data_IF_661341549991
#
_entry.id   IF_661341549991
#
_cell.length_a   1.000
_cell.length_b   1.000
_cell.length_c   1.000
_cell.angle_alpha   90.00
_cell.angle_beta   90.00
_cell.angle_gamma   90.00
#
_symmetry.space_group_name_H-M   'P 1'
#
loop_
_entity.id
_entity.type
_entity.pdbx_description
1 polymer ?
#
# COMPACT_ATOMS: atom_id res chain seq x y z
N UNK A 1 7.44 -53.68 3.57
CA UNK A 1 7.92 -52.61 3.46
C UNK A 1 7.03 -51.77 3.00
N UNK A 2 5.84 -51.02 3.77
CA UNK A 2 5.16 -49.97 3.64
C UNK A 2 5.75 -48.77 3.89
N UNK A 3 4.97 -48.18 2.37
CA UNK A 3 4.99 -46.50 2.28
C UNK A 3 4.71 -45.35 3.65
N UNK A 4 6.07 -44.99 3.78
CA UNK A 4 5.98 -43.66 4.70
C UNK A 4 5.78 -42.16 3.87
N UNK A 5 4.95 -42.23 3.47
CA UNK A 5 4.29 -40.47 2.72
C UNK A 5 3.41 -39.60 3.13
N UNK A 6 3.14 -39.82 4.36
CA UNK A 6 2.21 -39.44 5.27
C UNK A 6 1.83 -38.16 5.83
N UNK A 7 3.50 -37.55 5.77
CA UNK A 7 4.26 -36.94 7.00
C UNK A 7 4.64 -35.27 6.14
N UNK A 8 5.08 -35.29 4.54
CA UNK A 8 5.03 -34.19 3.97
C UNK A 8 4.03 -33.47 3.13
N UNK A 9 2.57 -33.61 3.42
CA UNK A 9 1.60 -33.28 2.77
C UNK A 9 1.03 -31.71 3.97
N UNK A 10 1.44 -32.15 5.43
CA UNK A 10 0.41 -31.44 6.40
C UNK A 10 1.01 -30.27 6.32
N UNK A 11 2.37 -29.82 6.09
CA UNK A 11 3.69 -29.10 6.44
C UNK A 11 3.14 -27.96 5.40
N UNK A 12 2.78 -27.88 4.07
CA UNK A 12 2.56 -27.00 3.39
C UNK A 12 1.47 -26.08 3.18
N UNK A 13 0.82 -26.53 3.81
CA UNK A 13 -0.57 -25.41 3.72
C UNK A 13 -0.67 -24.71 5.07
N UNK A 14 0.12 -24.15 5.91
CA UNK A 14 0.39 -23.61 7.13
C UNK A 14 1.33 -22.34 6.92
N UNK A 15 1.41 -22.25 5.92
CA UNK A 15 2.05 -20.69 5.98
C UNK A 15 2.17 -20.19 4.79
N UNK A 16 0.77 -19.38 4.87
CA UNK A 16 0.34 -18.32 3.90
C UNK A 16 1.30 -17.38 4.04
N UNK A 17 1.49 -16.70 2.94
CA UNK A 17 2.40 -16.14 3.07
C UNK A 17 2.29 -14.53 3.43
N UNK A 18 3.14 -14.06 4.39
CA UNK A 18 2.50 -12.89 5.33
C UNK A 18 1.77 -11.87 4.58
N UNK A 19 2.70 -11.69 3.99
CA UNK A 19 1.62 -10.54 2.79
C UNK A 19 0.56 -10.72 2.22
N UNK A 20 0.13 -12.54 1.68
CA UNK A 20 -1.48 -12.53 1.88
C UNK A 20 -1.88 -12.61 3.01
N UNK A 21 -1.66 -12.76 4.09
CA UNK A 21 -2.67 -12.48 4.95
C UNK A 21 -2.63 -11.34 5.46
N UNK A 22 -1.45 -9.90 5.52
CA UNK A 22 -1.67 -8.61 5.61
C UNK A 22 -3.30 -8.47 4.70
N UNK A 23 -3.14 -8.75 3.57
CA UNK A 23 -4.13 -8.20 2.77
C UNK A 23 -5.18 -9.09 2.83
N UNK A 24 -5.46 -10.03 3.34
CA UNK A 24 -7.18 -10.78 3.73
C UNK A 24 -7.44 -9.97 4.52
N UNK A 25 -6.64 -9.89 5.92
CA UNK A 25 -7.04 -8.65 7.07
C UNK A 25 -7.85 -7.31 6.88
N UNK A 26 -6.57 -6.72 5.83
CA UNK A 26 -7.13 -5.63 5.29
C UNK A 26 -8.24 -5.76 4.45
N UNK A 27 -8.55 -6.23 3.88
CA UNK A 27 -9.74 -6.56 2.53
C UNK A 27 -11.14 -6.75 4.34
N UNK A 28 -10.93 -7.49 4.86
CA UNK A 28 -11.67 -8.11 5.64
C UNK A 28 -12.29 -6.86 6.41
N UNK A 29 -11.44 -5.95 6.95
CA UNK A 29 -11.28 -4.48 7.77
C UNK A 29 -12.23 -3.82 6.68
N UNK A 30 -11.89 -3.28 5.92
CA UNK A 30 -12.37 -2.63 4.34
C UNK A 30 -14.02 -3.47 4.06
N UNK A 31 -14.31 -3.91 4.57
CA UNK A 31 -15.59 -5.14 4.37
C UNK A 31 -16.43 -4.51 5.37
N UNK A 32 -16.37 -4.28 6.51
CA UNK A 32 -17.13 -3.81 7.49
C UNK A 32 -17.14 -2.29 7.87
N UNK A 33 -15.90 -1.54 7.31
CA UNK A 33 -15.97 0.25 7.76
C UNK A 33 -16.59 0.92 7.51
N UNK A 34 -17.66 1.51 8.05
CA UNK A 34 -18.49 2.75 8.09
C UNK A 34 -18.33 3.68 6.83
N UNK A 35 -19.11 4.39 5.88
CA UNK A 35 -18.15 5.56 5.44
C UNK A 35 -17.86 6.78 6.65
N UNK A 36 -18.68 6.79 7.91
CA UNK A 36 -18.28 7.82 9.18
C UNK A 36 -16.65 7.63 9.90
N UNK A 37 -16.69 6.32 10.12
CA UNK A 37 -15.23 5.43 10.20
C UNK A 37 -14.41 6.09 9.36
N UNK A 38 -14.76 5.81 7.90
CA UNK A 38 -13.75 5.86 7.40
C UNK A 38 -13.19 7.47 7.09
N UNK A 39 -13.83 8.30 7.33
CA UNK A 39 -13.89 10.12 7.38
C UNK A 39 -13.24 10.43 8.45
N UNK A 40 -13.38 9.30 9.89
CA UNK A 40 -12.47 9.59 10.70
C UNK A 40 -10.97 9.16 10.87
N UNK A 41 -10.67 7.98 10.11
CA UNK A 41 -9.68 7.92 9.89
C UNK A 41 -8.73 8.78 8.94
N UNK A 42 -9.53 9.05 7.84
CA UNK A 42 -8.72 10.61 7.15
C UNK A 42 -8.46 11.84 8.34
N UNK A 43 -9.28 11.93 9.00
CA UNK A 43 -9.38 13.40 9.95
C UNK A 43 -7.93 12.80 11.04
N UNK A 44 -7.97 11.88 11.58
CA UNK A 44 -7.11 11.03 12.37
C UNK A 44 -5.82 11.03 11.84
N UNK A 45 -5.48 10.74 10.48
CA UNK A 45 -4.00 10.79 9.85
C UNK A 45 -3.80 12.00 9.61
N UNK A 46 -4.55 12.92 9.26
CA UNK A 46 -4.37 14.46 9.38
C UNK A 46 -3.61 14.83 10.32
N UNK A 47 -4.14 14.88 11.48
CA UNK A 47 -4.25 15.28 13.35
C UNK A 47 -2.58 14.47 13.28
N UNK A 48 -2.22 13.06 13.16
CA UNK A 48 -1.59 12.48 13.14
C UNK A 48 0.16 13.15 12.27
N UNK A 49 -0.29 13.01 11.46
CA UNK A 49 1.01 13.37 10.61
C UNK A 49 0.91 14.98 10.53
N UNK A 50 0.47 15.69 10.86
CA UNK A 50 0.01 17.24 11.68
C UNK A 50 1.51 17.19 12.65
N UNK A 51 1.22 16.30 13.89
CA UNK A 51 1.93 16.23 15.22
C UNK A 51 3.57 15.66 14.36
N UNK A 52 3.74 14.85 13.80
CA UNK A 52 4.80 14.38 13.46
C UNK A 52 5.45 15.74 12.65
N UNK A 53 4.67 15.98 11.81
CA UNK A 53 5.56 17.35 11.13
C UNK A 53 5.17 18.69 11.94
N UNK A 54 5.44 18.41 13.10
CA UNK A 54 5.53 19.67 14.21
C UNK A 54 6.89 20.23 14.30
N UNK A 55 6.51 21.76 13.81
CA UNK A 55 7.89 22.33 13.53
C UNK A 55 8.78 22.28 12.13
N UNK A 56 8.65 21.38 11.49
CA UNK A 56 8.83 21.53 9.65
C UNK A 56 7.83 22.67 8.82
N UNK A 57 8.74 22.80 7.87
CA UNK A 57 8.10 23.14 6.63
C UNK A 57 7.28 22.80 5.59
N UNK A 58 7.30 21.32 6.00
CA UNK A 58 6.30 21.05 5.52
C UNK A 58 4.90 20.02 5.87
N UNK A 59 4.00 19.77 5.45
CA UNK A 59 3.15 18.75 5.89
C UNK A 59 2.57 18.14 4.68
N UNK A 60 1.66 16.65 4.78
CA UNK A 60 1.35 16.21 4.03
C UNK A 60 -0.55 16.45 5.10
N UNK A 61 -1.83 16.29 3.31
CA UNK A 61 -2.94 16.98 3.93
C UNK A 61 -2.96 15.46 2.98
N UNK A 62 -4.66 14.93 3.76
CA UNK A 62 -5.45 13.71 3.23
C UNK A 62 -6.76 14.50 3.04
N UNK A 63 -7.31 13.91 1.93
CA UNK A 63 -8.89 14.44 1.65
C UNK A 63 -9.14 13.45 0.50
N UNK A 64 -10.77 12.83 0.88
CA UNK A 64 -11.12 12.39 -0.44
C UNK A 64 -11.81 12.94 -1.44
N UNK A 65 -11.42 12.29 -2.73
CA UNK A 65 -11.53 13.10 -3.94
C UNK A 65 -13.12 13.60 -4.29
N UNK A 66 -13.37 14.49 -4.39
CA UNK A 66 -14.62 14.75 -4.51
C UNK A 66 -15.54 14.35 -6.09
N UNK A 67 -16.39 13.55 -5.07
CA UNK A 67 -17.37 12.68 -6.40
C UNK A 67 -16.70 10.94 -6.21
N UNK A 68 -15.77 10.71 -5.79
CA UNK A 68 -15.59 9.41 -5.67
C UNK A 68 -16.32 8.37 -4.73
N UNK A 69 -16.58 9.26 -3.58
CA UNK A 69 -17.19 8.70 -2.55
C UNK A 69 -18.84 8.75 -2.87
N UNK A 70 -19.51 9.56 -3.91
CA UNK A 70 -21.03 9.53 -3.95
C UNK A 70 -21.88 8.45 -4.43
N UNK A 71 -20.79 7.16 -4.32
CA UNK A 71 -22.07 6.11 -4.79
C UNK A 71 -22.26 5.32 -3.10
N UNK A 72 -22.96 4.24 -3.35
CA UNK A 72 -23.45 3.29 -2.10
C UNK A 72 -22.77 2.40 -2.36
N UNK A 73 -21.59 2.26 -3.54
CA UNK A 73 -20.26 1.15 -3.59
C UNK A 73 -19.21 2.37 -3.67
N UNK A 74 -19.24 3.13 -2.45
CA UNK A 74 -18.29 4.41 -2.22
C UNK A 74 -16.95 2.98 -1.61
N UNK A 75 -16.89 2.07 -1.00
CA UNK A 75 -15.52 1.09 -0.96
C UNK A 75 -14.22 1.16 -2.28
N UNK A 76 -15.60 0.87 -2.91
CA UNK A 76 -14.64 0.24 -4.55
C UNK A 76 -14.62 2.12 -5.37
N UNK A 77 -15.03 2.59 -5.04
CA UNK A 77 -14.93 4.32 -5.84
C UNK A 77 -14.32 5.09 -5.29
N UNK A 78 -13.87 5.48 -3.82
CA UNK A 78 -13.48 6.29 -3.16
C UNK A 78 -12.02 6.54 -3.56
N UNK A 79 -11.27 7.81 -4.07
CA UNK A 79 -10.27 8.06 -3.65
C UNK A 79 -9.57 8.99 -2.75
N UNK A 80 -8.98 8.42 -2.37
CA UNK A 80 -8.18 9.75 -1.31
C UNK A 80 -6.78 10.38 -1.96
N UNK A 81 -6.69 11.68 -1.62
CA UNK A 81 -5.78 12.12 -2.35
C UNK A 81 -4.73 12.68 -1.14
N UNK A 82 -3.31 12.43 -1.37
CA UNK A 82 -2.84 12.94 -0.13
C UNK A 82 -1.67 13.81 -1.15
N UNK A 83 -1.44 15.53 -0.45
CA UNK A 83 -0.65 16.00 -0.81
C UNK A 83 0.50 16.38 -0.29
N UNK A 84 1.57 16.24 -0.59
CA UNK A 84 2.81 17.34 0.26
C UNK A 84 2.72 18.87 -0.46
N UNK A 85 2.57 19.76 1.10
CA UNK A 85 2.14 21.21 1.00
C UNK A 85 3.59 21.84 1.98
N UNK A 86 4.20 22.81 1.03
CA UNK A 86 5.29 23.51 1.84
C UNK A 86 4.34 24.74 2.98
N UNK A 87 4.07 24.86 4.05
CA UNK A 87 3.77 25.87 4.63
C UNK A 87 3.82 26.90 4.34
N UNK A 88 5.21 27.47 4.04
CA UNK A 88 5.66 29.13 4.05
C UNK A 88 5.22 29.32 2.68
N UNK A 89 4.78 28.54 1.29
CA UNK A 89 4.65 29.00 0.10
C UNK A 89 3.55 28.57 0.07
N UNK A 90 2.54 27.77 0.62
CA UNK A 90 1.90 27.19 -0.09
C UNK A 90 1.77 26.63 -1.04
N UNK A 91 2.70 26.19 -1.51
CA UNK A 91 3.02 25.45 -2.83
C UNK A 91 2.46 24.07 -2.77
N UNK A 92 1.93 23.10 -3.48
CA UNK A 92 1.56 22.01 -3.24
C UNK A 92 3.19 21.53 -4.44
N UNK A 93 3.61 20.23 -3.68
CA UNK A 93 5.19 19.94 -4.03
C UNK A 93 4.51 18.74 -4.87
N UNK A 94 4.10 17.70 -4.21
CA UNK A 94 3.64 16.46 -4.64
C UNK A 94 2.20 16.23 -4.42
N UNK A 95 1.66 15.55 -5.37
CA UNK A 95 0.48 14.67 -4.96
C UNK A 95 0.15 13.37 -5.43
N UNK A 96 -0.65 12.14 -4.92
CA UNK A 96 -0.63 11.01 -5.18
C UNK A 96 -2.05 10.63 -4.80
N UNK A 97 -2.90 9.59 -5.22
CA UNK A 97 -3.70 9.42 -5.16
C UNK A 97 -4.17 7.74 -4.81
N UNK A 98 -4.68 7.92 -4.36
CA UNK A 98 -4.85 5.92 -3.68
C UNK A 98 -6.36 5.77 -3.58
N UNK A 99 -6.55 4.24 -3.47
CA UNK A 99 -7.58 3.66 -3.24
C UNK A 99 -7.79 3.40 -1.69
N UNK A 100 -9.18 2.92 -1.49
CA UNK A 100 -9.16 2.53 0.39
C UNK A 100 -8.12 1.56 0.80
N UNK A 101 -8.01 0.65 -0.25
CA UNK A 101 -7.17 -0.20 0.17
C UNK A 101 -6.08 0.11 0.49
N UNK A 102 -4.66 1.03 -0.03
CA UNK A 102 -3.58 1.96 -0.08
C UNK A 102 -3.67 2.26 0.94
N UNK A 103 -4.92 3.12 1.33
CA UNK A 103 -5.22 4.52 2.53
C UNK A 103 -5.12 3.07 3.61
N UNK A 104 -6.09 2.30 3.45
CA UNK A 104 -6.38 1.37 4.82
C UNK A 104 -4.76 0.80 5.34
N UNK A 105 -3.86 0.18 4.51
CA UNK A 105 -2.44 0.46 4.59
C UNK A 105 -1.54 0.98 5.35
N UNK A 106 -1.74 2.24 4.53
CA UNK A 106 -0.73 3.47 5.21
C UNK A 106 -1.82 3.69 6.15
N UNK A 107 -2.62 4.28 6.62
CA UNK A 107 -3.18 4.26 8.18
C UNK A 107 -2.21 3.48 9.25
N UNK A 108 -2.41 1.99 8.77
CA UNK A 108 -1.71 1.33 10.19
C UNK A 108 -0.36 1.36 9.97
N UNK A 109 0.20 2.04 8.88
CA UNK A 109 1.56 1.77 9.02
C UNK A 109 1.77 2.90 9.41
N UNK A 110 1.22 3.89 9.57
CA UNK A 110 1.46 5.16 10.50
C UNK A 110 1.09 5.16 11.68
N UNK A 111 -0.10 4.81 12.24
CA UNK A 111 -0.35 4.62 13.77
C UNK A 111 0.37 3.74 13.98
N UNK A 112 1.14 2.68 13.99
CA UNK A 112 2.23 1.48 14.32
C UNK A 112 3.31 2.50 14.31
N UNK A 113 3.90 3.18 13.62
CA UNK A 113 4.91 3.57 13.50
C UNK A 113 4.98 5.10 14.82
N UNK A 114 3.86 5.53 14.81
CA UNK A 114 3.67 6.71 15.56
C UNK A 114 3.58 6.07 17.03
N UNK A 115 2.78 5.09 17.23
CA UNK A 115 3.04 4.02 18.76
C UNK A 115 4.37 4.10 19.11
N UNK A 116 5.25 3.43 18.36
CA UNK A 116 6.92 3.59 18.37
C UNK A 116 7.44 4.45 18.81
N UNK A 117 7.15 5.33 17.84
CA UNK A 117 7.97 6.87 18.52
C UNK A 117 7.40 7.51 19.76
N UNK A 118 6.50 7.69 20.20
CA UNK A 118 6.05 8.06 21.19
C UNK A 118 5.99 7.14 22.61
N UNK A 119 6.28 6.08 22.70
CA UNK A 119 6.86 5.08 23.45
C UNK A 119 8.63 5.04 23.57
N UNK A 120 9.47 5.10 22.52
CA UNK A 120 10.06 5.87 22.84
C UNK A 120 10.84 7.05 23.58
N UNK A 121 9.79 8.12 23.60
CA UNK A 121 10.20 9.52 24.00
C UNK A 121 9.93 9.31 25.42
N UNK A 122 10.07 8.01 25.75
CA UNK A 122 10.20 7.94 27.12
C UNK A 122 11.27 7.53 27.68
N UNK A 123 11.97 6.74 27.60
CA UNK A 123 13.49 5.60 27.93
C UNK A 123 14.63 5.76 26.80
N UNK A 124 15.55 6.56 26.94
CA UNK A 124 16.66 6.79 26.69
C UNK A 124 17.54 5.09 26.41
N UNK A 125 18.49 5.66 25.57
CA UNK A 125 18.62 4.21 24.22
C UNK A 125 19.56 3.43 24.70
N UNK A 126 19.05 2.23 24.21
CA UNK A 126 19.88 0.93 23.70
C UNK A 126 19.34 0.06 22.81
N UNK A 127 19.95 -0.32 21.61
CA UNK A 127 20.07 -0.75 20.81
C UNK A 127 18.69 -1.56 20.42
N UNK A 128 18.92 -0.83 18.90
CA UNK A 128 17.55 -1.93 18.09
C UNK A 128 18.33 -1.07 16.97
N UNK A 129 19.00 -2.10 15.94
CA UNK A 129 19.48 -1.87 14.59
C UNK A 129 18.58 -2.32 13.41
N UNK A 130 17.73 -0.80 13.12
CA UNK A 130 17.24 -0.86 12.07
C UNK A 130 16.32 0.57 11.81
N UNK A 131 16.70 1.57 12.46
CA UNK A 131 16.10 2.97 11.83
C UNK A 131 16.78 3.90 12.18
N UNK A 132 18.13 3.68 11.76
CA UNK A 132 18.98 5.34 11.88
C UNK A 132 19.06 5.76 10.50
N UNK A 133 18.00 6.67 10.30
CA UNK A 133 18.44 7.64 9.53
C UNK A 133 18.30 8.66 10.28
N UNK A 134 19.67 9.30 10.63
CA UNK A 134 20.07 10.85 10.38
C UNK A 134 19.01 11.95 10.70
N UNK A 135 19.17 12.52 11.95
CA UNK A 135 18.75 14.05 11.69
C UNK A 135 18.50 14.86 10.92
N UNK A 136 17.16 15.52 10.90
CA UNK A 136 16.72 16.60 9.53
C UNK A 136 16.17 15.89 8.33
N UNK A 137 16.15 14.68 8.65
CA UNK A 137 15.16 14.98 7.33
C UNK A 137 13.78 15.09 7.25
N UNK A 138 12.66 15.69 6.34
CA UNK A 138 11.52 15.78 6.75
C UNK A 138 10.59 14.92 6.87
N UNK A 139 10.02 14.49 7.56
CA UNK A 139 8.77 13.42 8.44
C UNK A 139 7.46 13.55 7.15
N UNK A 140 7.33 14.50 6.78
CA UNK A 140 6.40 14.61 5.21
C UNK A 140 7.18 14.06 4.16
N UNK A 141 8.57 13.81 3.86
CA UNK A 141 9.07 13.37 3.16
C UNK A 141 9.23 11.84 3.25
N UNK A 142 9.33 11.37 4.68
CA UNK A 142 9.43 9.87 4.46
C UNK A 142 7.91 9.59 4.27
N UNK A 143 6.91 9.92 4.73
CA UNK A 143 5.37 9.68 4.65
C UNK A 143 5.46 9.78 3.40
N UNK A 144 5.66 10.62 2.62
CA UNK A 144 5.39 10.80 0.92
C UNK A 144 6.24 9.48 0.16
N UNK A 145 7.09 9.52 0.39
CA UNK A 145 7.76 7.95 0.30
C UNK A 145 7.07 6.97 0.28
N UNK A 146 6.60 6.37 1.80
CA UNK A 146 5.85 5.49 1.62
C UNK A 146 4.62 5.83 0.92
N UNK A 147 3.85 6.80 0.80
CA UNK A 147 2.63 6.90 0.06
C UNK A 147 2.87 6.28 -1.80
N UNK A 148 3.81 6.68 -1.83
CA UNK A 148 4.39 6.56 -3.43
C UNK A 148 4.87 5.07 -3.50
N UNK A 149 5.60 4.36 -2.83
CA UNK A 149 5.96 3.09 -2.28
C UNK A 149 4.95 2.31 -2.35
N UNK A 150 3.29 2.55 -1.84
CA UNK A 150 1.69 2.39 -2.10
C UNK A 150 1.78 2.18 -2.87
N UNK A 151 1.58 3.54 -3.68
CA UNK A 151 0.79 3.87 -5.01
C UNK A 151 1.82 3.30 -5.98
N UNK A 152 3.11 2.49 -6.41
CA UNK A 152 3.93 1.80 -7.07
C UNK A 152 3.83 0.82 -7.28
N UNK A 153 3.57 -0.16 -5.87
CA UNK A 153 3.54 -1.47 -5.59
C UNK A 153 2.37 -1.72 -5.92
N UNK A 154 1.09 -1.16 -6.40
CA UNK A 154 0.29 -1.78 -7.58
C UNK A 154 0.01 -1.47 -8.63
N UNK A 155 1.13 -0.58 -9.12
CA UNK A 155 1.48 -0.55 -10.51
C UNK A 155 3.00 -1.09 -11.24
N UNK A 156 2.52 -2.93 -10.71
CA UNK A 156 3.96 -3.50 -11.18
C UNK A 156 3.29 -3.58 -13.10
N UNK A 157 3.92 -2.57 -13.16
CA UNK A 157 3.99 -2.48 -15.13
C UNK A 157 5.16 -3.58 -15.20
N UNK A 158 4.30 -4.73 -15.99
CA UNK A 158 5.97 -5.38 -16.81
C UNK A 158 5.36 -4.92 -18.08
N UNK A 159 6.59 -3.86 -18.13
CA UNK A 159 6.68 -3.08 -19.70
C UNK A 159 7.51 -4.58 -20.39
N UNK A 160 6.44 -5.39 -21.48
CA UNK A 160 7.37 -5.81 -22.32
C UNK A 160 6.78 -5.25 -23.85
N UNK A 161 8.17 -4.13 -24.36
CA UNK A 161 8.10 -4.42 -25.65
C UNK A 161 7.29 -3.02 -26.16
N UNK A 162 8.04 -1.92 -26.67
CA UNK A 162 7.65 -0.79 -27.91
C UNK A 162 6.54 -0.96 -28.59
N UNK A 163 5.61 -0.28 -27.99
CA UNK A 163 4.12 0.88 -28.63
C UNK A 163 3.60 -0.16 -29.91
N UNK A 164 2.27 0.08 -30.23
CA UNK A 164 1.56 0.99 -29.42
C UNK A 164 -0.33 0.41 -29.36
N UNK A 165 -1.15 0.61 -28.42
CA UNK A 165 -2.34 1.23 -28.88
C UNK A 165 -3.09 -0.03 -29.02
N UNK A 166 -3.24 -0.64 -27.65
CA UNK A 166 -4.67 -1.37 -27.48
C UNK A 166 -4.82 -2.60 -26.56
N UNK A 167 -3.69 -2.56 -25.39
CA UNK A 167 -3.75 -3.88 -24.66
C UNK A 167 -4.66 -3.77 -23.08
N UNK A 168 -6.13 -3.84 -23.27
CA UNK A 168 -6.81 -3.25 -21.97
C UNK A 168 -7.17 -4.58 -20.93
N UNK A 169 -6.39 -5.63 -21.31
CA UNK A 169 -7.47 -7.28 -20.58
C UNK A 169 -6.38 -8.24 -20.47
N UNK A 170 -5.04 -7.86 -20.35
CA UNK A 170 -4.05 -9.12 -20.24
C UNK A 170 -3.59 -9.26 -19.00
N UNK A 171 -3.65 -8.31 -17.80
CA UNK A 171 -2.52 -7.97 -17.08
C UNK A 171 -3.53 -9.19 -15.66
N UNK A 172 -3.57 -10.20 -15.80
CA UNK A 172 -3.91 -10.73 -14.50
C UNK A 172 -3.57 -12.33 -13.96
N UNK A 173 -2.64 -12.54 -14.87
CA UNK A 173 -1.46 -13.86 -14.54
C UNK A 173 0.24 -13.34 -13.91
N UNK A 174 0.19 -14.51 -13.13
CA UNK A 174 0.98 -14.29 -11.97
C UNK A 174 2.54 -15.12 -13.08
N UNK A 175 3.43 -15.01 -12.91
CA UNK A 175 5.02 -14.93 -13.68
C UNK A 175 5.45 -16.55 -13.56
N UNK A 176 5.17 -17.15 -12.57
CA UNK A 176 5.62 -18.38 -12.69
C UNK A 176 4.16 -19.54 -13.64
N UNK A 177 3.41 -18.98 -14.01
CA UNK A 177 2.33 -19.36 -15.02
C UNK A 177 2.48 -19.24 -16.12
N UNK A 178 2.94 -18.43 -16.36
CA UNK A 178 3.53 -17.97 -17.48
C UNK A 178 5.11 -18.42 -18.46
N UNK A 179 5.48 -18.67 -17.33
CA UNK A 179 7.31 -19.44 -17.65
C UNK A 179 6.62 -21.12 -18.05
N UNK A 180 6.12 -21.51 -17.06
CA UNK A 180 5.63 -22.96 -17.52
C UNK A 180 4.54 -23.52 -18.65
N UNK A 181 3.88 -22.11 -18.85
CA UNK A 181 3.44 -22.25 -20.02
C UNK A 181 4.05 -21.67 -21.52
N UNK A 182 5.35 -21.52 -21.83
CA UNK A 182 5.64 -21.21 -22.54
C UNK A 182 6.59 -22.67 -22.89
N UNK A 183 6.85 -23.13 -22.28
CA UNK A 183 7.47 -24.17 -22.51
C UNK A 183 7.38 -25.31 -23.04
N UNK A 184 5.70 -25.15 -23.06
CA UNK A 184 4.46 -26.26 -23.83
C UNK A 184 3.67 -26.19 -24.81
N UNK A 185 3.77 -24.32 -24.75
CA UNK A 185 2.95 -24.01 -25.72
C UNK A 185 3.49 -22.70 -26.22
N UNK A 186 2.97 -22.47 -27.69
CA UNK A 186 4.09 -21.23 -28.50
C UNK A 186 2.98 -20.02 -28.89
N UNK A 187 2.11 -20.27 -28.29
CA UNK A 187 0.89 -19.87 -28.47
C UNK A 187 0.43 -18.56 -27.19
N UNK A 188 -0.69 -17.57 -27.16
CA UNK A 188 -0.48 -16.97 -25.61
C UNK A 188 -1.70 -17.73 -24.79
N UNK A 189 -1.60 -17.83 -23.54
CA UNK A 189 -2.63 -18.83 -23.31
C UNK A 189 -4.42 -17.72 -22.96
N UNK A 190 -3.88 -16.83 -23.12
CA UNK A 190 -4.88 -15.56 -23.15
C UNK A 190 -5.78 -15.17 -24.46
N UNK A 191 -5.13 -14.91 -25.39
CA UNK A 191 -5.44 -14.51 -26.55
C UNK A 191 -5.44 -15.47 -27.61
N UNK A 192 -4.73 -16.40 -27.32
CA UNK A 192 -4.07 -17.86 -28.46
C UNK A 192 -3.92 -17.51 -29.65
N UNK A 193 -3.92 -16.23 -30.55
CA UNK A 193 -3.40 -15.87 -31.34
C UNK A 193 -2.12 -16.65 -32.11
N UNK A 194 -1.70 -17.27 -32.96
CA UNK A 194 -0.51 -17.51 -33.61
C UNK A 194 0.73 -16.76 -33.73
#
# INVERSE_FOLDING_TARGET
>A
MGQQISNQTQTVINKLPEKVARHVTLVRESGVLTYEEFLGRVAELNDLTAKLASGQDKYLLFEVQPGSDSSALWKVAVRVLCTKINKTSGIVEVSRIMNLYQFMQLYKDINSHAEGVMSLGSRAPENTESLNTESSSCQASILMGRVSQLTEEEEWCICLRDTPANASLCTQLLPEIIDKWSDRNRNCPICRLQ
#
